data_IF_786224242306
#
_entry.id   IF_786224242306
#
_cell.length_a   1.000
_cell.length_b   1.000
_cell.length_c   1.000
_cell.angle_alpha   90.00
_cell.angle_beta   90.00
_cell.angle_gamma   90.00
#
_symmetry.space_group_name_H-M   'P 1'
#
loop_
_entity.id
_entity.type
_entity.pdbx_description
1 polymer ?
#
# COMPACT_ATOMS: atom_id res chain seq x y z
N UNK A 1 -66.92 -30.30 -9.73
CA UNK A 1 -65.82 -30.19 -8.15
C UNK A 1 -64.74 -30.24 -8.90
N UNK A 2 -63.97 -28.39 -8.95
CA UNK A 2 -62.52 -28.45 -9.21
C UNK A 2 -62.32 -28.17 -8.54
N UNK A 3 -60.82 -29.44 -7.90
CA UNK A 3 -60.03 -28.75 -6.69
C UNK A 3 -58.77 -28.33 -7.11
N UNK A 4 -58.83 -26.92 -7.08
CA UNK A 4 -57.92 -25.22 -7.04
C UNK A 4 -56.61 -26.01 -6.17
N UNK A 5 -55.31 -26.71 -6.82
CA UNK A 5 -54.19 -26.76 -6.15
C UNK A 5 -53.24 -25.24 -6.31
N UNK A 6 -53.14 -24.32 -4.76
CA UNK A 6 -52.67 -23.20 -4.86
C UNK A 6 -50.89 -23.81 -4.50
N UNK A 7 -50.38 -23.97 -5.73
CA UNK A 7 -48.67 -24.10 -5.54
C UNK A 7 -48.33 -22.77 -4.41
N UNK A 8 -47.64 -23.02 -3.48
CA UNK A 8 -46.36 -21.75 -2.87
C UNK A 8 -45.37 -21.98 -3.39
N UNK A 9 -45.07 -20.82 -3.86
CA UNK A 9 -44.06 -21.06 -4.56
C UNK A 9 -43.33 -20.16 -3.22
N UNK A 10 -42.14 -21.01 -2.81
CA UNK A 10 -41.28 -19.98 -1.31
C UNK A 10 -39.90 -20.01 -2.61
N UNK A 11 -40.24 -18.56 -2.94
CA UNK A 11 -38.85 -17.90 -3.15
C UNK A 11 -37.73 -17.82 -1.94
N UNK A 12 -36.72 -18.66 -2.02
CA UNK A 12 -35.60 -19.31 -1.23
C UNK A 12 -34.72 -17.69 -1.90
N UNK A 13 -35.26 -16.19 -1.15
CA UNK A 13 -34.00 -14.86 -1.03
C UNK A 13 -32.49 -15.69 -0.99
N UNK A 14 -31.83 -16.27 -1.69
CA UNK A 14 -30.40 -16.29 -1.13
C UNK A 14 -29.30 -15.19 -1.19
N UNK A 15 -29.37 -14.27 -0.03
CA UNK A 15 -28.65 -13.20 -0.13
C UNK A 15 -27.04 -13.59 -0.30
N UNK A 16 -27.11 -13.27 -1.91
CA UNK A 16 -25.44 -13.23 -1.96
C UNK A 16 -25.04 -11.85 -0.94
N UNK A 17 -24.10 -12.72 0.30
CA UNK A 17 -22.85 -11.99 0.32
C UNK A 17 -22.31 -11.56 -0.11
N UNK A 18 -21.87 -10.55 -1.22
CA UNK A 18 -20.76 -10.68 -2.18
C UNK A 18 -19.79 -10.20 -1.21
N UNK A 19 -18.74 -11.32 -0.55
CA UNK A 19 -17.41 -11.26 0.28
C UNK A 19 -16.99 -10.26 -0.73
N UNK A 20 -16.69 -8.93 -0.16
CA UNK A 20 -15.94 -7.58 -1.21
C UNK A 20 -14.40 -8.12 -1.04
N UNK A 21 -13.73 -8.89 -1.98
CA UNK A 21 -12.26 -9.13 -1.93
C UNK A 21 -11.64 -8.29 -1.62
N UNK A 22 -10.76 -8.30 -0.74
CA UNK A 22 -9.56 -7.12 -0.17
C UNK A 22 -9.31 -6.61 -1.29
N UNK A 23 -8.88 -5.25 -1.61
CA UNK A 23 -8.10 -4.60 -1.92
C UNK A 23 -6.88 -4.56 -2.02
N UNK A 24 -5.70 -5.19 -2.95
CA UNK A 24 -4.29 -5.15 -2.52
C UNK A 24 -3.85 -4.00 -3.14
N UNK A 25 -2.77 -3.86 -1.97
CA UNK A 25 -1.98 -2.61 -2.27
C UNK A 25 -0.57 -2.96 -1.83
N UNK A 26 0.43 -3.24 -3.24
CA UNK A 26 1.92 -3.67 -2.79
C UNK A 26 2.64 -1.70 -2.62
N UNK A 27 3.48 -2.09 -1.06
CA UNK A 27 4.33 -1.08 -0.71
C UNK A 27 5.79 -1.06 -1.06
N UNK A 28 6.82 -0.34 -1.94
CA UNK A 28 7.79 -1.02 -0.93
C UNK A 28 8.61 -0.16 -0.50
N UNK A 29 9.29 -0.76 0.24
CA UNK A 29 9.81 0.19 1.43
C UNK A 29 11.08 -0.06 1.97
N UNK A 30 12.12 0.38 2.90
CA UNK A 30 13.47 0.08 3.05
C UNK A 30 12.80 -0.45 4.50
N UNK A 31 13.80 -1.20 5.22
CA UNK A 31 13.26 -2.18 6.38
C UNK A 31 13.09 -1.35 7.59
N UNK A 32 14.15 -0.31 8.06
CA UNK A 32 13.83 0.91 9.11
C UNK A 32 13.93 2.27 8.51
N UNK A 33 13.18 3.00 9.16
CA UNK A 33 11.94 3.24 9.82
C UNK A 33 10.68 2.35 9.39
N UNK A 34 10.57 2.42 8.09
CA UNK A 34 9.55 2.04 6.85
C UNK A 34 8.88 1.17 6.73
N UNK A 35 9.78 0.18 6.99
CA UNK A 35 8.86 -1.10 6.88
C UNK A 35 7.57 -1.75 8.17
N UNK A 36 8.70 -0.95 9.32
CA UNK A 36 8.65 -1.19 10.82
C UNK A 36 7.21 -0.19 10.83
N UNK A 37 7.28 0.87 10.51
CA UNK A 37 5.66 1.84 10.36
C UNK A 37 4.16 1.14 9.45
N UNK A 38 5.07 0.67 8.18
CA UNK A 38 3.82 -0.21 7.43
C UNK A 38 3.43 -1.08 7.94
N UNK A 39 4.14 -2.38 8.90
CA UNK A 39 4.23 -3.54 9.72
C UNK A 39 2.96 -3.19 10.84
N UNK A 40 3.18 -2.08 11.67
CA UNK A 40 1.83 -1.00 12.32
C UNK A 40 0.65 -0.58 11.67
N UNK A 41 0.99 -0.48 10.53
CA UNK A 41 -0.39 0.12 9.61
C UNK A 41 -1.35 -1.07 9.12
N UNK A 42 -0.75 -1.94 8.34
CA UNK A 42 -1.01 -3.12 7.88
C UNK A 42 -2.43 -3.74 8.68
N UNK A 43 -2.71 -3.69 9.95
CA UNK A 43 -3.91 -4.64 10.56
C UNK A 43 -4.42 -3.55 10.58
N UNK A 44 -4.54 -2.41 10.52
CA UNK A 44 -5.71 -0.87 10.27
C UNK A 44 -6.22 -1.22 9.10
N UNK A 45 -4.93 -1.15 7.89
CA UNK A 45 -5.78 -1.10 6.61
C UNK A 45 -6.75 -2.42 6.47
N UNK A 46 -6.03 -3.74 7.14
CA UNK A 46 -6.88 -4.86 6.72
C UNK A 46 -8.72 -4.69 7.33
N UNK A 47 -8.66 -3.91 8.56
CA UNK A 47 -10.13 -3.53 8.96
C UNK A 47 -10.77 -3.01 8.17
N UNK A 48 -10.20 -2.21 7.47
CA UNK A 48 -10.79 -1.02 6.05
C UNK A 48 -10.79 -1.96 4.78
N UNK A 49 -10.75 -3.12 4.77
CA UNK A 49 -10.74 -3.79 3.70
C UNK A 49 -9.37 -3.80 2.56
N UNK A 50 -8.57 -3.49 3.24
CA UNK A 50 -7.05 -3.39 2.30
C UNK A 50 -6.16 -3.90 2.66
N UNK A 51 -5.78 -5.36 1.82
CA UNK A 51 -4.30 -5.73 1.96
C UNK A 51 -3.07 -5.54 1.54
N UNK A 52 -2.27 -5.06 2.64
CA UNK A 52 -1.21 -4.32 2.72
C UNK A 52 -0.13 -5.54 2.32
N UNK A 53 0.91 -5.36 1.23
CA UNK A 53 1.59 -6.45 0.88
C UNK A 53 2.84 -5.88 1.02
N UNK A 54 4.03 -5.41 1.61
CA UNK A 54 5.47 -4.66 2.09
C UNK A 54 6.02 -5.75 1.39
N UNK A 55 7.02 -4.98 0.21
CA UNK A 55 8.31 -5.20 -0.08
C UNK A 55 9.46 -5.20 0.11
N UNK A 56 10.35 -4.91 0.85
CA UNK A 56 11.37 -4.55 1.53
C UNK A 56 12.39 -4.32 0.48
N UNK A 57 12.93 -3.37 0.44
CA UNK A 57 14.75 -2.64 -0.51
C UNK A 57 15.28 -1.96 0.47
N UNK A 58 16.61 -2.77 -0.01
CA UNK A 58 17.65 -1.91 1.22
C UNK A 58 18.87 -1.06 0.72
N UNK A 59 18.29 -1.16 -0.83
CA UNK A 59 19.13 0.30 -1.49
C UNK A 59 17.86 1.61 -1.84
N UNK A 60 18.32 2.97 -2.29
CA UNK A 60 17.74 3.89 -2.50
C UNK A 60 16.86 4.20 -3.78
N UNK A 61 17.68 3.18 -4.82
CA UNK A 61 17.06 3.41 -6.13
C UNK A 61 15.93 2.39 -6.80
N UNK A 62 15.64 1.45 -6.49
CA UNK A 62 14.58 0.30 -6.87
C UNK A 62 13.49 0.61 -6.23
N UNK A 63 13.02 1.30 -5.44
CA UNK A 63 11.54 1.82 -4.72
C UNK A 63 10.66 2.39 -6.06
N UNK A 64 11.95 3.75 -6.05
CA UNK A 64 11.58 4.16 -7.35
C UNK A 64 10.85 4.18 -8.83
N UNK A 65 12.19 2.77 -8.82
CA UNK A 65 12.35 2.34 -10.40
C UNK A 65 10.56 1.13 -10.61
N UNK A 66 10.49 0.36 -9.64
CA UNK A 66 9.25 -0.37 -9.52
C UNK A 66 8.16 0.33 -9.28
N UNK A 67 7.96 1.26 -9.23
CA UNK A 67 6.38 2.26 -9.00
C UNK A 67 6.41 2.90 -10.29
N UNK A 68 7.69 3.75 -10.85
CA UNK A 68 7.28 4.17 -12.20
C UNK A 68 7.12 2.80 -13.74
N UNK A 69 7.63 1.60 -13.15
CA UNK A 69 7.71 0.64 -14.46
C UNK A 69 6.26 0.21 -13.66
N UNK A 70 5.47 0.54 -13.03
CA UNK A 70 3.94 0.16 -12.50
C UNK A 70 3.90 -1.00 -11.95
N UNK A 71 5.03 -1.96 -11.26
CA UNK A 71 5.22 -3.24 -10.92
C UNK A 71 4.43 -3.37 -9.59
N UNK A 72 4.80 -2.11 -8.68
CA UNK A 72 4.25 -1.74 -7.49
C UNK A 72 3.49 -0.51 -7.08
N UNK A 73 2.03 -0.41 -6.23
CA UNK A 73 1.85 0.78 -6.28
C UNK A 73 2.14 1.93 -5.72
N UNK A 74 3.16 1.92 -4.65
CA UNK A 74 3.11 2.44 -4.09
C UNK A 74 5.02 2.26 -3.17
N UNK A 75 5.46 3.12 -2.94
CA UNK A 75 6.62 3.35 -1.89
C UNK A 75 6.67 4.64 -0.73
N UNK A 76 7.32 4.18 0.24
CA UNK A 76 7.76 4.48 1.26
C UNK A 76 8.59 4.60 1.63
N UNK A 77 9.62 5.55 1.51
CA UNK A 77 11.06 5.68 1.80
C UNK A 77 12.08 6.86 1.63
N UNK A 78 11.49 7.99 1.28
CA UNK A 78 12.14 8.94 0.89
C UNK A 78 11.79 10.48 1.06
N UNK A 79 12.18 11.28 0.99
CA UNK A 79 12.61 12.72 1.31
C UNK A 79 11.77 13.23 0.40
N UNK A 80 11.03 14.79 0.51
CA UNK A 80 10.86 15.22 -1.45
C UNK A 80 11.92 15.74 -2.30
N UNK A 81 12.69 16.20 -1.38
CA UNK A 81 14.54 17.05 -2.31
C UNK A 81 14.77 15.49 -3.13
N UNK A 82 14.62 14.05 -2.55
CA UNK A 82 15.29 13.09 -3.50
C UNK A 82 14.14 12.48 -4.63
N UNK A 83 13.18 12.95 -4.07
CA UNK A 83 12.01 12.34 -5.39
C UNK A 83 12.36 13.76 -6.12
N UNK A 84 12.38 14.24 -6.51
CA UNK A 84 12.29 15.59 -7.39
C UNK A 84 13.73 15.38 -8.12
N UNK A 85 14.84 15.02 -7.38
CA UNK A 85 15.99 14.67 -8.45
C UNK A 85 16.14 13.15 -9.05
N UNK A 86 15.59 12.55 -9.06
CA UNK A 86 14.74 10.95 -9.48
C UNK A 86 14.24 11.45 -10.78
N UNK A 87 13.04 12.10 -9.79
CA UNK A 87 12.05 12.14 -11.13
C UNK A 87 13.16 12.91 -12.27
N UNK A 88 14.07 14.10 -12.10
CA UNK A 88 14.08 15.01 -12.86
C UNK A 88 15.73 13.78 -13.87
N UNK A 89 16.45 12.85 -12.83
CA UNK A 89 17.40 12.42 -14.05
C UNK A 89 17.21 11.20 -14.42
N UNK A 90 15.53 10.72 -13.79
CA UNK A 90 15.17 9.34 -14.90
C UNK A 90 13.98 9.64 -15.73
N UNK A 91 13.23 10.77 -15.57
CA UNK A 91 12.09 11.37 -16.51
C UNK A 91 11.31 10.61 -16.16
N UNK A 92 11.12 10.79 -14.66
CA UNK A 92 9.79 9.72 -14.46
C UNK A 92 8.83 11.16 -13.66
N UNK A 93 7.63 10.69 -13.68
CA UNK A 93 6.65 11.91 -12.61
C UNK A 93 5.72 11.35 -11.83
N UNK A 94 6.60 10.29 -10.55
CA UNK A 94 5.95 10.13 -9.63
C UNK A 94 5.68 10.65 -8.70
N UNK A 95 4.78 10.79 -7.57
CA UNK A 95 4.39 12.18 -7.30
C UNK A 95 4.39 11.81 -5.37
N UNK A 96 4.80 12.80 -4.74
CA UNK A 96 4.44 12.44 -3.22
C UNK A 96 2.78 12.70 -2.98
N UNK A 97 2.53 11.58 -2.51
CA UNK A 97 0.96 11.62 -1.71
C UNK A 97 0.60 11.89 -0.12
N UNK A 98 1.95 11.83 0.53
CA UNK A 98 1.41 13.01 2.11
C UNK A 98 2.67 12.26 2.21
N UNK A 99 3.15 13.62 3.62
CA UNK A 99 3.70 13.38 4.02
C UNK A 99 3.87 12.25 5.68
N UNK A 100 4.67 11.68 6.23
CA UNK A 100 4.35 10.64 7.14
C UNK A 100 5.68 10.99 8.60
N UNK A 101 6.56 11.42 8.41
CA UNK A 101 7.19 11.51 9.81
C UNK A 101 8.84 12.58 8.74
N UNK A 102 9.02 12.98 9.76
CA UNK A 102 10.42 13.94 9.69
C UNK A 102 12.00 13.25 9.92
N UNK A 103 12.87 13.02 9.48
CA UNK A 103 14.24 12.60 9.79
C UNK A 103 14.98 13.53 9.64
N UNK A 104 15.79 13.59 11.03
CA UNK A 104 16.81 14.63 11.13
C UNK A 104 18.26 14.13 10.22
N UNK A 105 18.70 14.80 9.84
CA UNK A 105 20.58 14.66 9.21
C UNK A 105 21.55 15.14 10.29
N UNK A 106 22.14 14.46 10.62
CA UNK A 106 22.87 14.56 11.79
C UNK A 106 24.40 13.77 11.27
N UNK A 107 25.57 14.52 11.11
CA UNK A 107 26.67 13.88 10.84
C UNK A 107 27.32 13.16 12.09
N UNK A 108 27.81 12.19 12.60
CA UNK A 108 28.20 11.53 13.52
C UNK A 108 29.67 10.91 13.14
N UNK A 109 30.42 11.04 14.54
CA UNK A 109 32.04 10.76 14.23
C UNK A 109 32.48 9.87 15.20
N UNK A 110 33.20 8.91 15.46
CA UNK A 110 34.02 8.29 16.46
C UNK A 110 35.48 8.93 17.20
N UNK A 111 35.79 10.01 16.18
CA UNK A 111 37.05 10.48 15.84
C UNK A 111 36.95 12.00 16.38
N UNK A 112 35.85 12.71 16.36
CA UNK A 112 36.21 13.97 16.52
C UNK A 112 34.34 14.00 17.16
N UNK A 113 34.90 15.21 18.53
CA UNK A 113 33.98 15.09 19.63
C UNK A 113 33.38 16.44 19.22
#
# INVERSE_FOLDING_TARGET
>A
MKKLLAAFSAVAALGLTAAQAAESLTVAATPVPHAEILNVVKPLLAKEGVDLKIKEFTDYVQPNVQVSEKRLDANFFQHQPYLDEFNKAKGTDLVAVTGVHIEPLGAYSSKYK
#
